data_IF_172301194050
#
_entry.id   IF_172301194050
#
_cell.length_a   1.000
_cell.length_b   1.000
_cell.length_c   1.000
_cell.angle_alpha   90.00
_cell.angle_beta   90.00
_cell.angle_gamma   90.00
#
_symmetry.space_group_name_H-M   'P 1'
#
loop_
_entity.id
_entity.type
_entity.pdbx_description
1 polymer ?
#
# COMPACT_ATOMS: atom_id res chain seq x y z
N UNK A 1 -20.16 0.92 -20.33
CA UNK A 1 -19.68 -0.03 -18.71
C UNK A 1 -18.89 1.17 -18.20
N UNK A 2 -18.51 1.56 -17.28
CA UNK A 2 -17.74 2.09 -16.61
C UNK A 2 -16.13 1.28 -16.38
N UNK A 3 -15.25 1.78 -17.17
CA UNK A 3 -14.24 0.62 -17.28
C UNK A 3 -13.22 0.97 -15.93
N UNK A 4 -13.58 -0.01 -14.81
CA UNK A 4 -12.64 0.12 -14.05
C UNK A 4 -11.52 0.82 -14.26
N UNK A 5 -11.08 1.93 -13.08
CA UNK A 5 -9.79 2.46 -12.64
C UNK A 5 -9.27 2.17 -12.07
N UNK A 6 -8.75 0.89 -11.47
CA UNK A 6 -7.82 0.27 -10.69
C UNK A 6 -8.69 -1.46 -10.76
N UNK A 7 -6.94 -2.01 -10.22
CA UNK A 7 -6.61 -3.25 -10.36
C UNK A 7 -6.17 -3.73 -9.14
N UNK A 8 -6.50 -5.08 -8.84
CA UNK A 8 -5.76 -5.41 -7.47
C UNK A 8 -5.14 -6.86 -8.25
N UNK A 9 -4.15 -7.34 -7.41
CA UNK A 9 -3.55 -8.83 -7.27
C UNK A 9 -2.99 -9.21 -6.18
N UNK A 10 -3.92 -10.15 -5.93
CA UNK A 10 -3.78 -10.96 -4.20
C UNK A 10 -2.77 -12.48 -4.24
N UNK A 11 -1.64 -12.03 -2.97
CA UNK A 11 -1.58 -13.33 -3.07
C UNK A 11 -1.17 -13.81 -1.11
N UNK A 12 -1.30 -14.79 -0.54
CA UNK A 12 -1.08 -15.24 0.43
C UNK A 12 0.30 -15.93 0.78
N UNK A 13 0.87 -15.80 1.75
CA UNK A 13 2.37 -16.10 2.15
C UNK A 13 2.40 -16.18 3.17
N UNK A 14 3.42 -17.98 3.99
CA UNK A 14 3.42 -18.27 4.88
C UNK A 14 4.85 -17.72 5.62
N UNK A 15 4.71 -17.05 6.69
CA UNK A 15 6.11 -16.19 6.99
C UNK A 15 7.11 -16.91 7.81
N UNK A 16 6.84 -18.36 7.53
CA UNK A 16 8.09 -19.73 7.78
C UNK A 16 8.64 -19.98 6.83
N UNK A 17 8.31 -19.27 5.30
CA UNK A 17 8.33 -20.23 4.43
C UNK A 17 10.15 -18.51 4.23
N UNK A 18 11.26 -19.33 3.79
CA UNK A 18 12.06 -18.35 3.70
C UNK A 18 12.14 -17.12 2.01
N UNK A 19 12.75 -16.11 3.55
CA UNK A 19 12.64 -14.70 3.19
C UNK A 19 12.77 -14.73 1.40
N UNK A 20 13.78 -15.08 0.92
CA UNK A 20 14.04 -15.12 -0.25
C UNK A 20 12.63 -15.27 -1.10
N UNK A 21 12.42 -16.80 -1.13
CA UNK A 21 10.76 -17.54 -1.75
C UNK A 21 10.06 -16.03 -1.70
N UNK A 22 9.76 -15.65 -0.40
CA UNK A 22 8.80 -14.45 -0.31
C UNK A 22 8.90 -13.49 -1.56
N UNK A 23 10.40 -12.85 -1.39
CA UNK A 23 10.27 -11.42 -2.20
C UNK A 23 10.30 -12.40 -3.98
N UNK A 24 10.48 -12.90 -4.32
CA UNK A 24 10.49 -13.72 -5.28
C UNK A 24 9.05 -13.68 -5.73
N UNK A 25 8.07 -14.09 -4.76
CA UNK A 25 6.65 -13.84 -4.98
C UNK A 25 6.20 -12.72 -5.12
N UNK A 26 6.63 -11.71 -4.33
CA UNK A 26 6.29 -10.13 -4.49
C UNK A 26 6.72 -9.84 -5.75
N UNK A 27 8.00 -9.91 -6.61
CA UNK A 27 8.50 -9.64 -7.34
C UNK A 27 7.64 -10.03 -8.53
N UNK A 28 7.05 -11.29 -8.64
CA UNK A 28 6.03 -12.16 -9.90
C UNK A 28 4.93 -10.78 -9.83
N UNK A 29 4.57 -11.00 -8.63
CA UNK A 29 3.46 -10.18 -8.25
C UNK A 29 3.62 -8.81 -9.59
N UNK A 30 4.72 -7.89 -9.42
CA UNK A 30 4.96 -6.55 -9.94
C UNK A 30 4.64 -6.81 -11.66
N UNK A 31 5.58 -8.10 -11.92
CA UNK A 31 5.14 -8.93 -13.48
C UNK A 31 3.67 -8.98 -13.81
N UNK A 32 2.98 -9.70 -13.13
CA UNK A 32 1.53 -9.84 -12.91
C UNK A 32 1.07 -9.07 -13.52
N UNK A 33 1.00 -8.08 -12.45
CA UNK A 33 0.14 -6.18 -12.25
C UNK A 33 0.28 -6.03 -13.47
N UNK A 34 1.76 -5.80 -14.27
CA UNK A 34 2.02 -5.36 -15.37
C UNK A 34 1.29 -5.80 -16.70
N UNK A 35 0.75 -7.02 -16.57
CA UNK A 35 0.72 -7.99 -17.51
C UNK A 35 -1.01 -7.46 -17.47
N UNK A 36 -1.77 -7.81 -16.17
CA UNK A 36 -3.44 -7.56 -16.19
C UNK A 36 -3.53 -5.92 -16.63
N UNK A 37 -2.77 -4.46 -16.16
CA UNK A 37 -2.70 -3.98 -17.00
C UNK A 37 -2.68 -3.59 -18.13
N UNK A 38 -1.82 -4.32 -18.80
CA UNK A 38 -1.94 -3.89 -20.39
C UNK A 38 -2.65 -4.72 -21.12
N UNK A 39 -3.35 -5.94 -20.91
CA UNK A 39 -4.66 -6.55 -20.68
C UNK A 39 -5.88 -5.50 -21.48
N UNK A 40 -5.99 -4.61 -20.17
CA UNK A 40 -7.04 -3.32 -20.42
C UNK A 40 -6.07 -2.48 -21.11
N UNK A 41 -5.21 -2.39 -21.54
CA UNK A 41 -5.10 -1.35 -22.59
C UNK A 41 -4.06 0.20 -21.50
N UNK A 42 -3.93 -0.39 -20.71
CA UNK A 42 -3.34 0.61 -19.71
C UNK A 42 -1.65 0.34 -19.30
N UNK A 43 -0.71 1.25 -19.98
CA UNK A 43 0.42 1.18 -19.71
C UNK A 43 1.29 1.20 -18.13
N UNK A 44 2.05 -0.10 -17.77
CA UNK A 44 2.20 -0.14 -15.98
C UNK A 44 3.48 0.31 -15.77
N UNK A 45 4.29 1.13 -16.90
CA UNK A 45 5.06 2.35 -16.26
C UNK A 45 4.97 3.61 -16.44
N UNK A 46 3.11 3.95 -16.88
CA UNK A 46 3.02 5.37 -16.95
C UNK A 46 3.05 6.10 -15.50
N UNK A 47 3.58 7.32 -15.41
CA UNK A 47 3.53 7.93 -14.24
C UNK A 47 2.30 8.29 -13.80
N UNK A 48 1.19 7.91 -14.54
CA UNK A 48 -0.43 8.14 -14.12
C UNK A 48 -0.72 7.02 -13.29
N UNK A 49 -0.28 6.23 -13.12
CA UNK A 49 -0.15 4.83 -11.94
C UNK A 49 0.27 5.22 -10.81
N UNK A 50 -0.98 5.01 -9.68
CA UNK A 50 0.22 4.77 -8.22
C UNK A 50 -0.36 3.63 -8.33
N UNK A 51 0.69 2.64 -7.23
CA UNK A 51 0.82 1.26 -7.11
C UNK A 51 0.97 1.41 -5.15
N UNK A 52 0.16 0.67 -4.60
CA UNK A 52 0.09 0.50 -3.54
C UNK A 52 0.21 -0.99 -3.08
N UNK A 53 1.12 -1.22 -1.82
CA UNK A 53 1.04 -2.61 -1.11
C UNK A 53 0.48 -2.04 0.00
N UNK A 54 -0.43 -3.35 0.05
CA UNK A 54 -1.03 -3.65 1.59
C UNK A 54 -1.27 -5.38 1.69
N UNK A 55 -0.11 -5.40 3.30
CA UNK A 55 -0.11 -6.91 4.09
C UNK A 55 -0.86 -6.83 5.67
N UNK A 56 -1.64 -7.49 4.95
CA UNK A 56 -2.18 -7.89 6.67
C UNK A 56 -1.92 -9.38 6.67
N UNK A 57 -1.62 -9.61 8.13
CA UNK A 57 -0.68 -10.50 8.78
C UNK A 57 -2.15 -10.97 9.52
N UNK A 58 -2.03 -12.61 9.29
CA UNK A 58 -2.92 -13.36 10.19
C UNK A 58 -2.10 -14.82 10.49
N UNK A 59 -2.08 -14.50 11.81
CA UNK A 59 -0.73 -15.50 12.43
C UNK A 59 0.17 -16.08 12.00
N UNK A 60 0.51 -16.90 11.03
CA UNK A 60 2.11 -17.44 10.03
C UNK A 60 1.86 -17.02 8.63
N UNK A 61 0.25 -16.25 8.19
CA UNK A 61 0.05 -16.17 7.34
C UNK A 61 0.13 -14.52 6.70
N UNK A 62 0.37 -14.10 5.51
CA UNK A 62 0.74 -12.72 5.12
C UNK A 62 -0.57 -12.54 3.60
N UNK A 63 -1.60 -11.91 3.49
CA UNK A 63 -2.36 -11.46 2.48
C UNK A 63 -1.24 -10.34 2.29
N UNK A 64 -0.89 -10.31 0.50
CA UNK A 64 -0.02 -9.36 0.19
C UNK A 64 -0.96 -9.02 -0.98
N UNK A 65 -1.32 -7.46 -1.09
CA UNK A 65 -1.96 -7.02 -1.94
C UNK A 65 -1.36 -6.07 -2.74
N UNK A 66 -1.09 -5.95 -4.05
CA UNK A 66 -0.80 -4.88 -4.72
C UNK A 66 -1.96 -4.43 -5.25
N UNK A 67 -2.23 -3.09 -5.51
CA UNK A 67 -2.78 -2.56 -5.99
C UNK A 67 -2.14 -1.03 -7.32
N UNK A 68 -3.32 -1.42 -8.15
CA UNK A 68 -3.33 0.13 -8.89
C UNK A 68 -4.05 0.78 -9.43
N UNK A 69 -3.45 2.01 -9.35
CA UNK A 69 -4.89 2.99 -9.65
C UNK A 69 -4.50 4.19 -10.59
N UNK A 70 -5.53 4.60 -11.53
CA UNK A 70 -5.62 5.29 -12.48
C UNK A 70 -6.88 6.34 -12.74
N UNK A 71 -6.63 7.28 -13.14
CA UNK A 71 -7.91 7.95 -13.88
C UNK A 71 -8.93 8.20 -12.27
N UNK A 72 -10.20 7.79 -11.97
CA UNK A 72 -10.81 8.56 -11.40
C UNK A 72 -10.48 7.98 -9.83
N UNK A 73 -10.24 6.38 -10.07
CA UNK A 73 -9.69 5.98 -9.07
C UNK A 73 -8.56 6.87 -7.70
N UNK A 74 -7.95 6.77 -9.10
CA UNK A 74 -6.23 7.96 -8.51
C UNK A 74 -6.89 8.95 -8.00
N UNK A 75 -8.10 9.46 -8.50
CA UNK A 75 -7.70 11.11 -7.86
C UNK A 75 -9.05 10.71 -6.47
N UNK A 76 -9.86 9.78 -6.30
CA UNK A 76 -10.41 9.27 -4.85
C UNK A 76 -9.45 9.12 -4.01
N UNK A 77 -7.89 8.37 -4.23
CA UNK A 77 -7.43 8.11 -3.52
C UNK A 77 -6.72 9.50 -3.25
N UNK A 78 -6.40 10.13 -3.87
CA UNK A 78 -5.39 11.31 -3.82
C UNK A 78 -6.25 12.52 -3.03
N UNK A 79 -8.06 12.14 -3.11
CA UNK A 79 -8.66 13.50 -2.58
C UNK A 79 -8.58 13.68 -1.00
N UNK A 80 -8.14 12.65 -0.04
CA UNK A 80 -7.84 12.78 1.19
C UNK A 80 -9.53 12.42 1.89
N UNK A 81 -10.37 11.88 1.06
CA UNK A 81 -11.94 11.86 1.59
C UNK A 81 -11.92 10.57 1.72
N UNK A 82 -10.86 9.55 1.91
CA UNK A 82 -11.06 8.59 2.18
C UNK A 82 -10.14 8.15 2.96
N UNK A 83 -9.50 8.71 3.94
CA UNK A 83 -8.38 8.00 4.76
C UNK A 83 -8.43 6.60 5.77
N UNK A 84 -7.35 5.61 4.87
CA UNK A 84 -7.72 4.46 5.65
C UNK A 84 -7.20 4.83 7.06
N UNK A 85 -8.00 3.98 7.53
CA UNK A 85 -8.14 3.84 9.60
C UNK A 85 -7.69 2.34 10.35
N UNK A 86 -7.58 2.47 11.28
CA UNK A 86 -7.38 0.90 11.78
C UNK A 86 -6.06 0.02 11.52
N UNK A 87 -6.13 -1.41 11.65
CA UNK A 87 -4.89 -1.83 10.75
C UNK A 87 -4.80 -1.73 9.52
N UNK A 88 -6.44 -1.57 8.53
CA UNK A 88 -5.82 -0.71 7.29
C UNK A 88 -4.76 0.21 7.04
N UNK A 89 -5.09 1.23 7.59
CA UNK A 89 -3.81 1.82 7.80
C UNK A 89 -2.33 1.58 7.95
N UNK A 90 -2.00 0.09 8.84
CA UNK A 90 -0.64 -0.17 9.47
C UNK A 90 -0.26 -0.94 8.05
N UNK A 91 -1.56 -1.72 7.71
CA UNK A 91 -1.68 -2.90 6.72
C UNK A 91 -0.28 -2.22 5.07
N UNK A 92 -1.15 -0.82 4.91
CA UNK A 92 -0.90 -0.10 4.43
C UNK A 92 0.35 0.78 4.29
N UNK A 93 0.66 1.51 5.15
CA UNK A 93 1.75 2.44 5.91
C UNK A 93 3.19 1.49 5.81
N UNK A 94 3.16 0.42 6.31
CA UNK A 94 4.33 -0.42 6.59
C UNK A 94 5.34 -0.94 5.51
N UNK A 95 4.45 -1.64 4.04
CA UNK A 95 4.87 -1.44 3.13
C UNK A 95 5.67 -0.78 2.11
N UNK A 96 5.21 0.12 2.41
CA UNK A 96 5.19 1.82 1.48
C UNK A 96 6.27 2.44 1.66
N UNK A 97 6.55 2.39 3.31
CA UNK A 97 7.06 3.44 4.20
C UNK A 97 8.80 3.98 3.50
N UNK A 98 9.15 2.75 2.69
CA UNK A 98 10.29 3.38 2.02
C UNK A 98 10.16 4.37 0.79
N UNK A 99 9.03 4.95 0.22
CA UNK A 99 8.42 5.59 -0.41
C UNK A 99 8.20 7.34 0.04
N UNK A 100 8.46 7.30 1.51
CA UNK A 100 8.60 8.75 1.87
C UNK A 100 7.23 8.98 2.17
N UNK A 101 7.14 9.88 3.68
CA UNK A 101 5.99 10.55 4.10
C UNK A 101 4.66 11.15 3.42
N UNK A 102 4.89 11.72 2.49
CA UNK A 102 4.23 12.65 1.40
C UNK A 102 3.56 11.67 0.70
N UNK A 103 4.24 10.71 -0.04
CA UNK A 103 3.89 9.50 -0.64
C UNK A 103 2.99 8.49 -0.29
N UNK A 104 3.51 8.10 1.05
CA UNK A 104 2.84 7.03 1.42
C UNK A 104 1.50 7.81 2.25
N UNK A 105 1.18 8.86 2.89
CA UNK A 105 -0.02 9.44 3.30
C UNK A 105 -1.04 9.63 2.54
N UNK A 106 -0.58 9.96 0.68
CA UNK A 106 -1.26 9.79 -0.32
C UNK A 106 -1.78 8.46 -0.50
N UNK A 107 -1.13 7.03 -0.54
CA UNK A 107 -1.51 6.30 -0.96
C UNK A 107 -2.13 4.88 0.30
N UNK A 108 -1.85 6.04 1.39
CA UNK A 108 -3.21 5.91 2.41
C UNK A 108 -4.53 6.74 2.68
N UNK A 109 -4.56 7.27 1.85
CA UNK A 109 -5.65 8.24 1.10
C UNK A 109 -5.84 9.19 1.89
N UNK A 110 -4.99 9.93 2.40
CA UNK A 110 -4.95 10.90 3.31
C UNK A 110 -4.71 12.78 2.30
N UNK A 111 -4.45 12.28 0.78
CA UNK A 111 -4.33 13.00 0.37
C UNK A 111 -3.16 14.32 0.58
N UNK A 112 -2.80 15.97 1.13
CA UNK A 112 -2.41 16.31 1.29
C UNK A 112 -1.92 16.22 2.80
N UNK A 113 -2.78 16.18 3.25
CA UNK A 113 -2.72 15.67 5.00
C UNK A 113 -2.02 15.13 5.64
N UNK A 114 -0.52 15.35 5.35
CA UNK A 114 0.66 14.84 6.23
C UNK A 114 0.52 14.54 7.46
N UNK A 115 0.16 15.78 8.23
CA UNK A 115 0.36 15.80 9.81
C UNK A 115 -0.97 15.10 10.29
N UNK A 116 -2.38 14.99 9.47
CA UNK A 116 -2.87 13.78 9.89
C UNK A 116 -2.73 12.42 10.04
N UNK A 117 -2.44 12.32 8.84
CA UNK A 117 -1.58 10.51 8.25
C UNK A 117 -0.71 10.32 9.39
N UNK A 118 0.12 11.38 9.98
CA UNK A 118 2.00 11.18 11.24
C UNK A 118 0.51 10.85 12.51
N UNK A 119 -0.23 11.47 12.93
CA UNK A 119 -1.05 11.00 13.94
C UNK A 119 -1.75 9.89 13.75
N UNK A 120 -2.66 9.64 13.33
CA UNK A 120 -2.84 8.34 12.83
C UNK A 120 -2.38 7.10 13.14
N UNK A 121 -1.03 7.06 12.48
CA UNK A 121 -0.45 6.23 12.05
C UNK A 121 0.58 6.08 13.27
N UNK A 122 1.01 7.02 14.29
CA UNK A 122 1.50 7.50 15.59
C UNK A 122 0.43 6.38 16.66
N UNK A 123 -0.84 7.09 16.64
CA UNK A 123 -1.86 6.92 17.55
C UNK A 123 -1.96 5.18 17.54
N UNK A 124 -2.47 4.55 16.02
CA UNK A 124 -2.72 3.21 15.97
C UNK A 124 -1.19 2.13 15.90
N UNK A 125 0.07 2.79 16.09
CA UNK A 125 1.15 1.92 16.42
C UNK A 125 1.02 1.87 17.97
N UNK A 126 0.45 3.05 18.66
CA UNK A 126 0.23 2.39 20.24
C UNK A 126 -0.54 1.42 20.63
N UNK A 127 -2.13 2.12 20.17
CA UNK A 127 -3.21 1.16 20.17
C UNK A 127 -2.93 -0.30 20.16
N UNK A 128 -2.18 -0.40 19.00
CA UNK A 128 -2.15 -2.07 18.46
C UNK A 128 -0.93 -2.55 19.06
N UNK A 129 0.10 -1.40 19.89
CA UNK A 129 1.66 -2.11 20.16
C UNK A 129 2.53 -2.55 19.31
N UNK A 130 2.39 -1.93 18.17
CA UNK A 130 3.39 -2.56 17.25
C UNK A 130 4.76 -1.36 17.16
N UNK A 131 5.92 -2.51 17.49
CA UNK A 131 7.10 -1.97 17.58
C UNK A 131 7.65 -2.14 15.73
N UNK A 132 7.61 -0.92 15.31
CA UNK A 132 8.27 -1.08 13.49
C UNK A 132 9.05 0.11 13.76
N UNK A 133 10.52 -0.07 13.69
CA UNK A 133 11.04 1.04 12.75
C UNK A 133 11.26 1.99 11.81
N UNK A 134 10.30 1.18 10.65
CA UNK A 134 10.16 1.90 9.28
C UNK A 134 9.39 2.66 9.47
N UNK A 135 8.09 2.41 10.49
CA UNK A 135 6.83 3.35 11.07
C UNK A 135 6.88 4.36 11.38
N UNK A 136 8.22 4.28 12.46
CA UNK A 136 8.70 5.19 13.38
C UNK A 136 9.58 6.33 12.51
N UNK A 137 10.38 5.84 11.48
CA UNK A 137 11.25 6.68 11.02
C UNK A 137 10.40 7.38 9.67
N UNK A 138 9.02 6.91 9.74
CA UNK A 138 8.48 7.42 8.36
C UNK A 138 7.92 8.67 9.37
N UNK A 139 7.52 8.25 10.49
CA UNK A 139 6.15 9.29 11.27
C UNK A 139 7.29 10.08 12.10
N UNK A 140 8.99 10.22 12.27
CA UNK A 140 9.48 10.54 13.38
C UNK A 140 10.78 11.68 12.06
N UNK A 141 9.96 12.35 11.72
CA UNK A 141 10.97 13.41 11.61
C UNK A 141 10.27 14.88 12.44
N UNK A 142 11.88 14.86 12.98
CA UNK A 142 12.34 16.10 13.73
C UNK A 142 13.58 16.87 12.81
#
# INVERSE_FOLDING_TARGET
MSKSTQAHLERTLNKEQPREKRQQVLKQMNYYMGAKLMEIGVDPNSPEILYRWSVKTEGNEQTCTLSAFWGQSKAELLSGEHPLTGEDLINCAKPNAHQGITAVAQLCGYGSDVEGFREAVKKQMAEMGIESESLQRLVDNS
#
